data_IF_037467069648
#
_entry.id   IF_037467069648
#
_cell.length_a   1.000
_cell.length_b   1.000
_cell.length_c   1.000
_cell.angle_alpha   90.00
_cell.angle_beta   90.00
_cell.angle_gamma   90.00
#
_symmetry.space_group_name_H-M   'P 1'
#
loop_
_entity.id
_entity.type
_entity.pdbx_description
1 polymer ?
#
# COMPACT_ATOMS: atom_id res chain seq x y z
N UNK A 1 25.75 18.66 -13.88
CA UNK A 1 24.65 18.00 -12.58
C UNK A 1 25.57 17.45 -11.19
N UNK A 2 25.00 17.61 -10.20
CA UNK A 2 25.87 17.46 -8.88
C UNK A 2 24.80 16.95 -7.79
N UNK A 3 24.83 15.31 -7.71
CA UNK A 3 24.11 14.97 -6.71
C UNK A 3 24.73 15.63 -5.35
N UNK A 4 23.87 16.05 -4.92
CA UNK A 4 24.09 16.87 -3.38
C UNK A 4 23.28 15.10 -2.21
N UNK A 5 24.50 14.14 -2.09
CA UNK A 5 23.89 13.59 -0.98
C UNK A 5 24.66 13.68 -0.03
N UNK A 6 24.37 13.65 1.65
CA UNK A 6 24.61 14.20 2.93
C UNK A 6 24.43 15.99 2.98
N UNK A 7 22.90 16.15 4.04
CA UNK A 7 23.28 17.45 4.33
C UNK A 7 22.97 17.19 5.94
N UNK A 8 24.36 16.98 6.56
CA UNK A 8 24.86 17.43 7.92
C UNK A 8 23.40 19.12 8.22
N UNK A 9 22.52 18.86 8.51
CA UNK A 9 21.86 20.46 8.65
C UNK A 9 21.74 21.18 8.06
N UNK A 10 20.33 21.40 7.71
CA UNK A 10 19.72 21.96 6.82
C UNK A 10 20.04 23.48 6.45
N UNK A 11 20.57 23.96 7.44
CA UNK A 11 21.61 25.35 7.03
C UNK A 11 22.44 25.43 6.47
N UNK A 12 23.26 24.43 6.00
CA UNK A 12 24.53 24.57 5.37
C UNK A 12 23.52 24.84 3.74
N UNK A 13 22.50 24.37 3.40
CA UNK A 13 21.77 24.60 2.14
C UNK A 13 21.16 25.93 2.01
N UNK A 14 20.68 26.46 3.14
CA UNK A 14 20.25 27.86 2.42
C UNK A 14 20.98 28.84 2.91
N UNK A 15 22.57 28.78 2.20
CA UNK A 15 23.76 29.66 2.39
C UNK A 15 24.08 29.68 0.91
N UNK A 16 23.57 28.98 0.03
CA UNK A 16 23.11 28.82 -1.72
C UNK A 16 21.70 29.37 -2.07
N UNK A 17 22.24 30.44 -2.51
CA UNK A 17 20.99 31.45 -3.83
C UNK A 17 19.40 30.15 -4.04
N UNK A 18 18.87 30.60 -3.16
CA UNK A 18 16.89 30.30 -3.16
C UNK A 18 16.58 30.03 -4.21
N UNK A 19 16.91 30.24 -5.17
CA UNK A 19 15.77 30.65 -6.51
C UNK A 19 16.12 29.23 -7.11
N UNK A 20 17.37 28.59 -6.95
CA UNK A 20 17.35 27.44 -7.92
C UNK A 20 17.18 26.06 -7.64
N UNK A 21 16.77 25.56 -6.45
CA UNK A 21 16.49 24.56 -5.62
C UNK A 21 14.77 24.02 -6.17
N UNK A 22 15.15 23.22 -7.01
CA UNK A 22 13.86 22.33 -7.33
C UNK A 22 13.89 21.40 -6.86
N UNK A 23 14.86 20.38 -6.54
CA UNK A 23 14.47 18.97 -5.83
C UNK A 23 15.47 18.95 -4.72
N UNK A 24 14.72 18.63 -3.04
CA UNK A 24 15.52 18.92 -1.39
C UNK A 24 15.21 17.23 -1.36
N UNK A 25 16.36 16.96 -0.78
CA UNK A 25 15.74 15.78 0.30
C UNK A 25 16.23 16.57 1.26
N UNK A 26 15.46 15.64 2.45
CA UNK A 26 15.36 16.64 3.82
C UNK A 26 15.84 15.04 4.55
N UNK A 27 16.62 15.11 5.42
CA UNK A 27 16.84 13.64 6.93
C UNK A 27 17.09 14.71 8.17
N UNK A 28 16.30 14.38 8.70
CA UNK A 28 16.35 14.22 9.99
C UNK A 28 17.60 12.87 11.15
N UNK A 29 18.65 13.32 10.76
CA UNK A 29 19.56 12.34 10.66
C UNK A 29 20.11 12.92 11.89
N UNK A 30 19.32 12.84 13.74
CA UNK A 30 19.64 13.66 14.72
C UNK A 30 19.22 12.90 16.23
N UNK A 31 19.60 12.85 17.56
CA UNK A 31 19.10 12.48 18.29
C UNK A 31 17.50 12.63 18.49
N UNK A 32 17.04 11.45 18.95
CA UNK A 32 15.70 11.82 19.21
C UNK A 32 14.93 12.93 19.41
N UNK A 33 15.53 13.73 20.28
CA UNK A 33 15.23 15.23 21.06
C UNK A 33 15.75 16.22 19.74
N UNK A 34 16.38 15.86 18.83
CA UNK A 34 16.90 17.05 17.96
C UNK A 34 16.40 17.10 16.63
N UNK A 35 15.12 16.42 16.10
CA UNK A 35 14.47 16.02 15.08
C UNK A 35 13.43 16.93 14.99
N UNK A 36 13.99 17.66 13.01
CA UNK A 36 13.24 18.79 13.19
C UNK A 36 11.55 18.23 12.64
N UNK A 37 10.80 18.52 13.11
CA UNK A 37 8.75 18.41 12.67
C UNK A 37 8.88 18.46 11.38
N UNK A 38 7.78 17.95 10.25
CA UNK A 38 7.86 18.03 9.07
C UNK A 38 6.94 19.35 9.05
N UNK A 39 6.23 19.72 10.15
CA UNK A 39 5.88 21.31 9.71
C UNK A 39 7.01 21.72 9.99
N UNK A 40 8.08 21.92 10.77
CA UNK A 40 8.82 22.96 10.38
C UNK A 40 10.04 22.76 8.69
N UNK A 41 10.04 21.65 8.47
CA UNK A 41 10.75 21.24 7.00
C UNK A 41 9.99 22.00 6.26
N UNK A 42 8.60 21.55 6.04
CA UNK A 42 7.33 22.03 5.01
C UNK A 42 7.41 23.85 5.36
N UNK A 43 7.52 24.56 6.20
CA UNK A 43 7.50 25.77 6.66
C UNK A 43 8.57 26.76 5.52
N UNK A 44 9.80 26.26 5.98
CA UNK A 44 11.03 26.44 5.07
C UNK A 44 11.30 26.47 4.04
N UNK A 45 10.46 24.96 3.54
CA UNK A 45 9.72 24.37 1.93
C UNK A 45 8.83 25.46 1.04
N UNK A 46 8.48 25.94 2.00
CA UNK A 46 7.22 26.69 1.81
C UNK A 46 7.92 28.29 0.72
N UNK A 47 9.07 28.29 1.10
CA UNK A 47 9.37 29.58 0.36
C UNK A 47 10.55 29.62 -0.97
N UNK A 48 10.61 28.15 -0.87
CA UNK A 48 11.38 27.77 -2.57
C UNK A 48 10.35 27.72 -3.37
N UNK A 49 10.13 28.76 -4.41
CA UNK A 49 9.24 28.57 -5.26
C UNK A 49 9.30 27.67 -6.45
N UNK A 50 10.48 27.62 -6.72
CA UNK A 50 10.76 26.65 -7.42
C UNK A 50 11.05 24.89 -7.58
N UNK A 51 10.55 24.54 -6.22
CA UNK A 51 10.48 23.11 -5.39
C UNK A 51 9.27 22.11 -5.90
N UNK A 52 10.21 21.41 -6.61
CA UNK A 52 9.27 20.43 -7.57
C UNK A 52 9.22 18.79 -6.73
N UNK A 53 10.14 18.93 -6.34
CA UNK A 53 10.59 17.34 -5.84
C UNK A 53 11.15 17.67 -4.22
N UNK A 54 10.22 17.03 -3.52
CA UNK A 54 10.48 17.17 -2.11
C UNK A 54 10.51 15.49 -1.27
N UNK A 55 11.63 15.16 -0.53
CA UNK A 55 11.78 14.03 0.18
C UNK A 55 11.96 14.20 1.69
N UNK A 56 11.36 14.20 2.40
CA UNK A 56 11.83 14.37 3.96
C UNK A 56 11.44 13.01 4.48
N UNK A 57 12.82 12.48 5.40
CA UNK A 57 13.07 11.26 6.16
C UNK A 57 13.23 11.39 7.54
N UNK A 58 12.45 10.87 8.18
CA UNK A 58 12.72 10.37 9.83
C UNK A 58 12.55 11.76 10.50
N UNK A 59 10.88 12.71 10.32
CA UNK A 59 10.22 13.50 10.88
C UNK A 59 9.21 13.21 11.95
N UNK A 60 9.20 14.34 12.52
CA UNK A 60 7.78 13.67 13.57
C UNK A 60 6.49 14.08 13.00
N UNK A 61 5.59 13.81 12.69
CA UNK A 61 4.23 14.54 12.92
C UNK A 61 3.75 15.38 13.40
N UNK A 62 3.12 16.18 12.79
CA UNK A 62 2.05 17.50 13.86
C UNK A 62 0.96 17.48 12.83
N UNK A 63 -0.08 18.34 13.89
CA UNK A 63 -1.13 18.59 13.24
C UNK A 63 -1.02 19.89 12.81
N UNK A 64 -1.53 20.17 11.54
CA UNK A 64 -1.78 21.16 10.82
C UNK A 64 -2.54 22.41 11.28
N UNK A 65 -2.68 23.66 11.01
CA UNK A 65 -3.32 25.06 11.10
C UNK A 65 -3.15 25.62 10.37
N UNK A 66 -2.30 25.37 9.13
CA UNK A 66 -1.31 27.05 8.29
C UNK A 66 -2.33 26.58 6.85
N UNK A 67 -2.61 26.95 6.06
CA UNK A 67 -2.42 27.20 4.31
C UNK A 67 -1.31 27.57 3.80
N UNK A 68 -0.43 26.50 3.70
CA UNK A 68 0.85 26.85 2.96
C UNK A 68 0.26 26.10 1.42
N UNK A 69 0.80 27.07 0.59
CA UNK A 69 0.62 27.01 -1.10
C UNK A 69 2.01 26.48 -1.78
N UNK A 70 2.18 24.86 -1.96
CA UNK A 70 2.65 24.80 -2.92
C UNK A 70 2.78 24.73 -3.98
N UNK A 71 3.28 25.60 -4.60
CA UNK A 71 2.45 25.77 -6.06
C UNK A 71 3.13 24.83 -7.23
N UNK A 72 4.80 24.38 -7.10
CA UNK A 72 4.84 23.83 -8.10
C UNK A 72 5.61 22.36 -7.55
N UNK A 73 4.88 22.11 -6.01
CA UNK A 73 5.09 20.56 -6.01
C UNK A 73 4.60 19.75 -6.87
N UNK A 74 5.44 18.62 -7.26
CA UNK A 74 4.84 17.66 -8.16
C UNK A 74 5.08 16.36 -7.29
N UNK A 75 6.19 16.32 -6.69
CA UNK A 75 6.45 15.17 -5.95
C UNK A 75 6.65 15.07 -4.47
N UNK A 76 6.03 14.51 -3.85
CA UNK A 76 6.55 14.52 -1.99
C UNK A 76 6.20 13.23 -1.73
N UNK A 77 7.54 12.87 -1.01
CA UNK A 77 7.89 11.18 -0.63
C UNK A 77 8.05 11.53 0.87
N UNK A 78 7.63 11.21 2.01
CA UNK A 78 7.52 11.41 3.56
C UNK A 78 8.15 9.87 3.98
N UNK A 79 9.36 9.59 4.50
CA UNK A 79 9.72 8.51 5.09
C UNK A 79 10.02 8.05 6.49
N UNK A 80 9.42 7.08 7.43
CA UNK A 80 9.76 7.25 8.69
C UNK A 80 9.24 8.32 9.83
N UNK A 81 8.02 7.80 10.06
CA UNK A 81 7.73 8.49 11.41
C UNK A 81 8.60 7.94 12.56
N UNK A 82 8.90 8.89 13.41
CA UNK A 82 9.81 9.20 14.97
C UNK A 82 8.83 9.21 15.44
N UNK A 83 8.12 8.94 16.27
CA UNK A 83 7.81 9.30 17.48
C UNK A 83 7.06 10.29 17.41
N UNK A 84 5.57 10.93 17.94
CA UNK A 84 5.01 12.04 18.75
C UNK A 84 3.46 11.30 18.33
N UNK A 85 2.56 11.42 19.40
CA UNK A 85 1.34 11.41 19.95
C UNK A 85 0.43 12.34 18.75
N UNK A 86 -0.30 12.16 18.01
CA UNK A 86 -0.63 12.80 17.00
C UNK A 86 -1.45 12.49 16.08
N UNK A 87 -1.78 13.58 14.67
CA UNK A 87 -2.19 13.22 13.25
C UNK A 87 -1.71 13.68 12.23
N UNK A 88 -1.11 13.00 11.22
CA UNK A 88 -0.79 13.42 10.19
C UNK A 88 -1.98 13.83 9.07
N UNK A 89 -1.76 15.14 9.17
CA UNK A 89 -2.98 15.99 8.09
C UNK A 89 -2.32 16.56 6.80
N UNK A 90 -2.44 16.14 5.49
CA UNK A 90 -1.42 16.88 4.56
C UNK A 90 -2.09 17.98 4.03
N UNK A 91 -1.37 19.46 4.00
CA UNK A 91 -1.28 20.40 3.53
C UNK A 91 -2.18 20.46 2.10
N UNK A 92 -2.40 21.54 1.36
CA UNK A 92 -3.07 21.36 0.39
C UNK A 92 -2.03 21.59 -0.63
N UNK A 93 -2.06 20.46 -1.92
CA UNK A 93 -0.76 20.57 -2.72
C UNK A 93 -1.21 20.48 -3.76
N UNK A 94 -2.10 21.75 -4.67
CA UNK A 94 -2.77 22.03 -6.07
C UNK A 94 -1.96 21.18 -6.89
N UNK A 95 -0.38 20.89 -7.20
CA UNK A 95 -0.04 20.70 -8.23
C UNK A 95 0.77 19.29 -8.02
N UNK A 96 0.22 18.38 -6.94
CA UNK A 96 1.00 17.57 -6.59
C UNK A 96 0.44 16.30 -7.23
N UNK A 97 1.55 15.27 -8.07
CA UNK A 97 1.28 14.54 -9.07
C UNK A 97 1.40 12.96 -8.08
N UNK A 98 2.50 12.79 -7.57
CA UNK A 98 2.68 11.57 -6.81
C UNK A 98 3.24 12.09 -5.66
N UNK A 99 2.86 11.07 -4.15
CA UNK A 99 2.95 11.02 -2.79
C UNK A 99 2.85 9.49 -3.06
N UNK A 100 3.82 9.16 -2.12
CA UNK A 100 4.74 8.52 -0.97
C UNK A 100 4.48 8.58 0.15
N UNK A 101 3.83 7.60 0.99
CA UNK A 101 3.69 7.58 2.83
C UNK A 101 4.92 6.46 3.50
N UNK A 102 5.89 6.29 3.41
CA UNK A 102 5.93 5.54 4.34
C UNK A 102 6.42 5.19 5.71
N UNK A 103 5.53 4.19 6.82
CA UNK A 103 5.34 4.72 8.36
C UNK A 103 6.74 3.98 9.02
N UNK A 104 7.53 3.24 8.41
CA UNK A 104 9.24 3.06 9.35
C UNK A 104 9.11 1.04 9.27
N UNK A 105 9.53 0.93 10.41
CA UNK A 105 9.87 -0.53 11.13
C UNK A 105 8.89 -0.12 12.56
N UNK A 106 8.43 -1.31 12.94
CA UNK A 106 7.46 -1.29 14.03
C UNK A 106 8.39 -0.67 15.44
N UNK A 107 9.69 -1.14 15.77
CA UNK A 107 10.37 -0.76 16.59
C UNK A 107 10.09 1.08 17.19
N UNK A 108 10.04 2.01 15.67
CA UNK A 108 9.77 2.79 15.89
C UNK A 108 8.35 3.72 15.85
N UNK A 109 7.35 2.87 16.10
CA UNK A 109 5.92 3.13 16.07
C UNK A 109 5.66 3.64 17.37
N UNK A 110 4.70 4.50 17.93
CA UNK A 110 4.24 4.73 19.23
C UNK A 110 2.59 3.90 18.98
N UNK A 111 1.92 3.68 19.90
CA UNK A 111 1.16 2.84 20.45
C UNK A 111 -0.56 3.25 19.45
N UNK A 112 -0.74 2.03 18.73
CA UNK A 112 -2.10 2.32 17.78
C UNK A 112 -2.78 3.47 18.82
N UNK A 113 -3.09 3.67 19.76
CA UNK A 113 -3.87 4.85 20.20
C UNK A 113 -3.46 6.14 20.42
N UNK A 114 -2.23 6.17 19.47
CA UNK A 114 -1.51 7.33 19.78
C UNK A 114 -0.97 8.13 18.32
N UNK A 115 -1.31 7.20 17.43
CA UNK A 115 -1.00 7.79 15.86
C UNK A 115 -2.20 7.55 15.25
N UNK A 116 -2.57 8.42 14.58
CA UNK A 116 -3.77 8.71 13.42
C UNK A 116 -3.09 9.34 12.60
N UNK A 117 -3.23 8.73 10.80
CA UNK A 117 -3.16 9.34 10.18
C UNK A 117 -4.44 9.81 8.62
N UNK A 118 -4.38 11.08 8.01
CA UNK A 118 -5.63 11.65 7.74
C UNK A 118 -4.80 11.63 6.31
N UNK A 119 -5.59 11.41 5.48
CA UNK A 119 -5.68 12.19 3.60
C UNK A 119 -6.35 12.11 3.22
N UNK A 120 -6.71 13.64 3.06
CA UNK A 120 -8.16 14.36 2.39
C UNK A 120 -7.43 14.26 0.88
N UNK A 121 -8.13 14.02 0.05
CA UNK A 121 -7.89 13.63 -1.29
C UNK A 121 -8.48 14.63 -2.25
N UNK A 122 -9.25 15.54 -1.49
CA UNK A 122 -10.01 16.79 -1.98
C UNK A 122 -8.73 18.15 -1.96
N UNK A 123 -8.03 17.90 -1.30
CA UNK A 123 -6.81 19.02 -1.21
C UNK A 123 -5.66 18.50 -1.81
N UNK A 124 -5.77 17.27 -2.18
CA UNK A 124 -4.85 16.72 -3.63
C UNK A 124 -5.75 16.81 -4.70
N UNK A 125 -5.93 18.10 -5.65
CA UNK A 125 -6.75 17.55 -6.81
C UNK A 125 -5.86 17.02 -8.07
N UNK A 126 -4.51 17.28 -7.80
CA UNK A 126 -3.82 16.97 -9.25
C UNK A 126 -2.97 15.78 -8.80
N UNK A 127 -3.33 15.10 -7.73
CA UNK A 127 -2.61 13.63 -7.74
C UNK A 127 -3.03 12.64 -7.99
N UNK A 128 -2.46 11.93 -8.97
CA UNK A 128 -1.97 10.84 -9.81
C UNK A 128 -1.70 9.46 -9.50
N UNK A 129 -1.04 9.64 -8.71
CA UNK A 129 -0.01 8.21 -8.10
C UNK A 129 0.05 8.53 -6.30
N UNK A 130 -0.51 7.90 -5.77
CA UNK A 130 -0.30 7.61 -4.54
C UNK A 130 0.22 6.38 -3.83
N UNK A 131 0.91 6.17 -3.24
CA UNK A 131 2.04 4.67 -2.12
C UNK A 131 2.30 5.05 -1.14
N UNK A 132 1.60 3.81 -0.03
CA UNK A 132 1.38 4.09 1.12
C UNK A 132 1.90 2.72 1.75
N UNK A 133 3.18 2.55 2.67
CA UNK A 133 3.94 1.64 2.91
C UNK A 133 3.28 1.60 4.42
N UNK A 134 2.83 0.98 5.26
CA UNK A 134 2.47 0.62 6.19
C UNK A 134 4.24 -0.12 6.84
N UNK A 135 3.32 -0.84 7.92
CA UNK A 135 4.45 -1.70 8.70
C UNK A 135 3.41 -3.15 9.48
N UNK A 136 4.49 -3.96 9.10
CA UNK A 136 4.13 -5.50 9.34
C UNK A 136 4.08 -5.67 10.69
N UNK A 137 2.80 -5.42 11.81
CA UNK A 137 2.76 -5.37 13.20
C UNK A 137 1.33 -5.64 13.19
N UNK A 138 0.63 -6.41 13.68
CA UNK A 138 -0.56 -7.13 13.89
C UNK A 138 -1.62 -6.20 14.98
N UNK A 139 -0.67 -4.92 15.99
CA UNK A 139 -1.50 -4.51 16.31
C UNK A 139 -1.91 -3.38 15.93
N UNK A 140 -2.08 -2.79 14.54
CA UNK A 140 -1.44 -1.07 14.10
C UNK A 140 -2.61 -1.31 13.19
N UNK A 141 -4.12 -1.40 13.82
CA UNK A 141 -5.23 -1.39 13.49
C UNK A 141 -5.67 -0.21 13.06
N UNK A 142 -6.29 0.54 12.10
CA UNK A 142 -7.24 2.22 11.60
C UNK A 142 -6.19 2.95 12.03
N UNK A 143 -5.00 2.92 11.30
CA UNK A 143 -4.23 4.23 11.57
C UNK A 143 -3.98 5.29 10.49
N UNK A 144 -5.06 4.60 9.26
CA UNK A 144 -5.20 5.63 8.67
C UNK A 144 -6.52 5.81 7.65
N UNK A 145 -7.31 7.32 7.69
CA UNK A 145 -8.39 7.38 7.00
C UNK A 145 -8.21 8.42 5.44
N UNK A 146 -8.61 7.63 4.33
CA UNK A 146 -9.13 8.58 3.78
C UNK A 146 -10.23 9.40 3.94
N UNK A 147 -10.39 10.31 3.57
CA UNK A 147 -11.23 11.32 2.91
C UNK A 147 -11.32 12.24 1.86
N UNK A 148 -12.66 12.98 1.37
CA UNK A 148 -12.94 13.43 0.25
C UNK A 148 -11.96 12.37 -1.47
N UNK A 149 -13.26 12.78 -2.30
CA UNK A 149 -13.44 12.19 -3.13
C UNK A 149 -12.12 12.76 -4.08
N UNK A 150 -11.33 11.94 -4.88
CA UNK A 150 -10.81 12.46 -5.67
C UNK A 150 -11.18 11.78 -7.58
N UNK A 151 -11.11 12.64 -8.29
CA UNK A 151 -11.22 12.64 -9.85
C UNK A 151 -10.07 11.95 -10.45
N UNK A 152 -8.93 12.73 -10.04
CA UNK A 152 -7.73 12.70 -11.04
C UNK A 152 -6.81 11.26 -10.42
N UNK A 153 -6.98 10.46 -9.14
CA UNK A 153 -5.95 9.64 -9.01
C UNK A 153 -6.14 8.16 -9.66
N UNK A 154 -5.01 7.61 -10.43
CA UNK A 154 -4.97 6.72 -11.38
C UNK A 154 -4.78 5.42 -10.50
N UNK A 155 -3.12 5.62 -9.97
CA UNK A 155 -2.67 4.07 -9.46
C UNK A 155 -2.52 4.45 -7.82
N UNK A 156 -3.05 3.42 -7.06
CA UNK A 156 -2.62 3.47 -5.83
C UNK A 156 -2.09 1.65 -5.73
N UNK A 157 -1.56 2.63 -4.83
CA UNK A 157 -0.15 1.12 -4.07
C UNK A 157 -0.45 1.26 -2.69
N UNK A 158 -0.67 0.29 -1.79
CA UNK A 158 -0.74 -0.16 -0.34
C UNK A 158 0.15 -1.60 -0.13
N UNK A 159 1.21 -1.21 0.79
CA UNK A 159 1.81 -2.27 1.37
C UNK A 159 2.38 -2.74 2.46
N UNK A 160 2.26 -3.20 3.51
CA UNK A 160 2.19 -4.00 4.43
C UNK A 160 1.02 -3.40 5.35
N UNK A 161 -0.11 -3.59 5.15
CA UNK A 161 -1.26 -2.52 5.94
C UNK A 161 -1.82 -3.75 6.51
N UNK A 162 -1.71 -4.18 7.45
CA UNK A 162 -2.35 -4.88 8.22
C UNK A 162 -3.61 -4.50 9.31
N UNK A 163 -4.76 -4.88 9.16
CA UNK A 163 -6.10 -4.40 9.92
C UNK A 163 -6.28 -2.83 9.75
N UNK A 164 -6.40 -2.78 8.67
CA UNK A 164 -6.65 -1.38 7.96
C UNK A 164 -7.86 -1.35 7.13
N UNK A 165 -9.03 -0.70 7.26
CA UNK A 165 -10.37 -0.42 7.28
C UNK A 165 -10.22 0.18 5.88
N UNK A 166 -9.62 -0.58 4.37
CA UNK A 166 -9.68 0.24 3.26
C UNK A 166 -11.37 0.38 2.81
N UNK A 167 -12.39 0.23 2.96
CA UNK A 167 -13.67 -0.05 3.00
C UNK A 167 -14.00 1.24 2.64
N UNK A 168 -13.91 1.92 3.59
CA UNK A 168 -14.13 3.91 3.20
C UNK A 168 -13.39 4.79 2.58
N UNK A 169 -12.04 4.15 2.44
CA UNK A 169 -10.60 4.52 1.92
C UNK A 169 -11.22 4.27 0.05
N UNK A 170 -12.25 3.49 0.01
CA UNK A 170 -12.22 3.06 -1.58
C UNK A 170 -13.14 3.79 -1.81
N UNK A 171 -14.19 3.92 -1.10
CA UNK A 171 -15.59 5.36 -1.80
C UNK A 171 -14.62 6.65 -2.48
N UNK A 172 -13.53 6.75 -1.23
CA UNK A 172 -12.80 8.02 -1.70
C UNK A 172 -12.00 8.34 -3.38
N UNK A 173 -11.55 6.79 -3.88
CA UNK A 173 -11.19 6.88 -5.19
C UNK A 173 -11.47 5.85 -5.91
N UNK A 174 -12.56 4.92 -5.92
CA UNK A 174 -13.37 3.52 -6.63
C UNK A 174 -13.12 4.26 -8.06
N UNK A 175 -13.88 5.76 -8.65
CA UNK A 175 -14.37 6.36 -9.59
C UNK A 175 -12.84 6.33 -10.91
N UNK A 176 -11.98 7.11 -10.09
CA UNK A 176 -10.88 7.30 -11.02
C UNK A 176 -9.44 6.09 -11.20
N UNK A 177 -9.55 5.24 -10.72
CA UNK A 177 -8.65 4.38 -10.56
C UNK A 177 -8.35 3.84 -11.59
N UNK A 178 -6.89 3.14 -12.24
CA UNK A 178 -7.18 2.28 -13.42
C UNK A 178 -5.92 1.44 -12.80
N UNK A 179 -5.30 1.16 -11.79
CA UNK A 179 -4.30 0.87 -11.08
C UNK A 179 -4.42 0.65 -9.63
N UNK A 180 -4.48 -0.71 -9.58
CA UNK A 180 -4.22 -1.04 -7.72
C UNK A 180 -3.62 -2.05 -7.56
N UNK A 181 -2.28 -1.91 -6.84
CA UNK A 181 -1.40 -2.92 -6.05
C UNK A 181 -1.45 -2.87 -4.87
N UNK A 182 -1.91 -4.23 -3.84
CA UNK A 182 -1.86 -4.51 -2.64
C UNK A 182 -0.86 -5.61 -2.21
N UNK A 183 -0.16 -5.03 -1.37
CA UNK A 183 1.11 -6.54 -1.10
C UNK A 183 1.12 -6.22 0.12
N UNK A 184 1.33 -7.78 0.81
CA UNK A 184 0.49 -7.79 1.99
C UNK A 184 -0.07 -7.44 3.15
N UNK A 185 -1.30 -7.23 2.49
CA UNK A 185 -2.19 -6.09 2.77
C UNK A 185 -3.29 -7.00 3.78
N UNK A 186 -4.17 -6.46 4.53
CA UNK A 186 -4.79 -6.93 5.55
C UNK A 186 -6.16 -6.16 6.52
N UNK A 187 -7.42 -6.40 5.56
CA UNK A 187 -8.58 -5.63 6.04
C UNK A 187 -9.34 -6.75 7.36
N UNK A 188 -9.56 -5.66 8.28
CA UNK A 188 -10.41 -6.14 9.20
C UNK A 188 -12.06 -5.66 8.85
N UNK A 189 -12.44 -6.99 8.92
CA UNK A 189 -14.41 -6.29 8.60
C UNK A 189 -14.79 -6.25 7.68
N UNK A 190 -15.85 -6.73 6.61
CA UNK A 190 -16.03 -6.35 5.72
C UNK A 190 -17.97 -5.61 6.07
N UNK A 191 -17.86 -4.54 5.46
CA UNK A 191 -18.88 -3.72 5.17
C UNK A 191 -19.84 -4.74 3.89
N UNK A 192 -21.12 -4.96 3.74
CA UNK A 192 -22.09 -5.52 2.79
C UNK A 192 -22.36 -4.85 1.49
N UNK A 193 -21.57 -3.44 1.41
CA UNK A 193 -22.16 -2.57 0.01
C UNK A 193 -21.25 -2.78 -1.31
N UNK A 194 -22.09 -3.31 -2.04
CA UNK A 194 -20.98 -3.20 -3.47
C UNK A 194 -20.16 -1.91 -4.12
N UNK A 195 -18.99 -2.34 -4.11
CA UNK A 195 -17.88 -0.98 -5.05
C UNK A 195 -17.65 -1.09 -6.54
N UNK A 196 -17.86 -0.51 -7.39
CA UNK A 196 -17.40 -0.54 -8.82
C UNK A 196 -16.21 0.48 -8.93
N UNK A 197 -15.13 -0.15 -9.88
CA UNK A 197 -14.27 0.48 -10.34
C UNK A 197 -14.50 0.45 -11.61
N UNK A 198 -15.00 1.67 -12.33
CA UNK A 198 -15.31 2.07 -13.62
C UNK A 198 -13.97 1.75 -14.62
N UNK A 199 -13.28 2.04 -14.11
CA UNK A 199 -11.75 2.19 -14.83
C UNK A 199 -10.35 1.32 -14.81
N UNK A 200 -10.97 0.27 -13.92
CA UNK A 200 -9.75 -0.25 -13.48
C UNK A 200 -9.38 -1.11 -14.52
N UNK A 201 -8.19 -1.35 -15.23
CA UNK A 201 -7.10 -1.82 -15.86
C UNK A 201 -6.00 -2.62 -15.78
N UNK A 202 -5.95 -2.91 -14.29
CA UNK A 202 -4.95 -3.75 -13.44
C UNK A 202 -5.36 -3.15 -12.22
N UNK A 203 -5.23 -5.39 -11.48
CA UNK A 203 -5.45 -5.34 -10.45
C UNK A 203 -4.10 -6.84 -10.11
N UNK A 204 -3.30 -6.20 -9.20
CA UNK A 204 -2.06 -7.13 -8.54
C UNK A 204 -2.72 -6.77 -7.20
N UNK A 205 -2.63 -8.35 -6.87
CA UNK A 205 -2.85 -8.70 -4.92
C UNK A 205 -1.95 -9.56 -4.65
N UNK A 206 -1.35 -9.47 -3.82
CA UNK A 206 0.07 -10.20 -3.49
C UNK A 206 -0.02 -10.14 -2.01
N UNK A 207 -0.55 -11.45 -1.32
CA UNK A 207 -1.23 -11.84 0.07
C UNK A 207 -1.24 -10.95 0.65
N UNK A 208 -2.68 -10.57 -0.20
CA UNK A 208 -4.16 -9.32 0.05
C UNK A 208 -5.02 -9.51 -0.42
N UNK A 209 -5.98 -11.00 -0.70
CA UNK A 209 -7.01 -11.43 -0.92
C UNK A 209 -8.15 -10.63 -0.39
N UNK A 210 -8.13 -10.86 1.10
CA UNK A 210 -9.26 -9.88 1.50
C UNK A 210 -9.64 -8.42 1.35
N UNK A 211 -8.31 -7.52 0.94
CA UNK A 211 -8.54 -6.46 1.24
C UNK A 211 -9.55 -5.60 -0.19
N UNK A 212 -10.14 -6.83 -0.79
CA UNK A 212 -11.43 -6.18 -1.61
C UNK A 212 -12.51 -7.25 -1.90
N UNK A 213 -13.52 -6.52 -2.20
CA UNK A 213 -14.66 -7.51 -2.00
C UNK A 213 -14.73 -7.93 -3.56
N UNK A 214 -13.96 -9.07 -3.45
CA UNK A 214 -14.30 -9.77 -4.73
C UNK A 214 -15.99 -10.61 -4.99
N UNK A 215 -16.32 -11.14 -4.50
CA UNK A 215 -17.86 -11.10 -4.47
C UNK A 215 -18.80 -10.07 -4.93
N UNK A 216 -18.59 -8.65 -4.36
CA UNK A 216 -20.08 -7.75 -4.87
C UNK A 216 -18.83 -6.16 -5.32
N UNK A 217 -17.74 -6.86 -6.67
CA UNK A 217 -17.38 -4.96 -7.00
C UNK A 217 -17.60 -5.30 -8.74
N UNK A 218 -17.57 -4.28 -9.20
CA UNK A 218 -17.79 -3.98 -10.39
C UNK A 218 -16.96 -3.86 -11.17
N UNK A 219 -16.02 -4.94 -11.96
CA UNK A 219 -14.70 -4.31 -12.84
C UNK A 219 -15.00 -4.55 -14.32
N UNK A 220 -15.72 -3.10 -15.02
CA UNK A 220 -16.05 -3.57 -16.06
C UNK A 220 -15.28 -3.92 -17.31
N UNK A 221 -13.88 -3.30 -17.38
CA UNK A 221 -13.18 -2.86 -17.96
C UNK A 221 -11.83 -3.67 -17.70
N UNK A 222 -11.65 -4.01 -16.48
CA UNK A 222 -10.53 -4.67 -16.15
C UNK A 222 -10.81 -6.08 -16.86
N UNK A 223 -9.08 -6.87 -17.91
CA UNK A 223 -9.35 -7.96 -18.53
C UNK A 223 -8.25 -9.12 -17.52
N UNK A 224 -7.57 -9.10 -16.65
CA UNK A 224 -7.20 -9.84 -16.09
C UNK A 224 -6.81 -9.50 -14.32
N UNK A 225 -6.44 -10.40 -13.46
CA UNK A 225 -6.20 -10.30 -12.34
C UNK A 225 -4.81 -10.59 -12.27
N UNK A 226 -4.05 -10.40 -11.55
CA UNK A 226 -2.66 -10.41 -11.16
C UNK A 226 -2.45 -11.14 -9.69
N UNK A 227 -2.84 -12.54 -9.51
CA UNK A 227 -2.60 -13.10 -8.05
C UNK A 227 -1.23 -13.49 -7.65
N UNK A 228 -0.87 -13.24 -6.67
CA UNK A 228 0.54 -13.60 -5.93
C UNK A 228 -0.29 -14.10 -4.57
N UNK A 229 -0.48 -15.04 -4.18
CA UNK A 229 -0.81 -15.96 -3.07
C UNK A 229 0.52 -15.85 -1.97
N UNK A 230 -0.07 -15.31 -0.87
CA UNK A 230 0.26 -16.29 0.09
C UNK A 230 -0.24 -17.12 1.33
N UNK A 231 0.19 -17.78 2.28
CA UNK A 231 -0.46 -18.69 3.08
C UNK A 231 -1.69 -17.64 4.07
N UNK A 232 -2.08 -16.64 4.34
CA UNK A 232 -2.74 -16.11 4.91
C UNK A 232 -3.89 -15.86 3.76
N UNK A 233 -3.87 -16.06 2.82
CA UNK A 233 -5.31 -15.96 1.23
C UNK A 233 -5.77 -17.10 1.13
N UNK A 234 -5.93 -17.96 1.68
CA UNK A 234 -6.41 -19.59 1.52
C UNK A 234 -7.61 -19.30 2.54
N UNK A 235 -7.99 -18.81 3.65
CA UNK A 235 -9.15 -18.89 4.06
C UNK A 235 -9.97 -18.02 3.18
N UNK A 236 -9.69 -16.46 2.73
CA UNK A 236 -10.52 -15.99 1.57
C UNK A 236 -10.49 -16.62 0.45
N UNK A 237 -9.79 -17.54 0.14
CA UNK A 237 -10.14 -17.78 -1.52
C UNK A 237 -11.02 -18.40 -1.43
N UNK A 238 -10.63 -19.59 -0.10
CA UNK A 238 -12.21 -20.99 -0.04
C UNK A 238 -13.25 -20.24 0.04
N UNK A 239 -13.28 -18.75 0.62
CA UNK A 239 -14.58 -18.48 0.35
C UNK A 239 -14.85 -17.63 -1.45
N UNK A 240 -14.05 -16.97 -1.88
CA UNK A 240 -14.12 -16.81 -3.37
C UNK A 240 -14.71 -17.60 -4.26
N UNK A 241 -13.94 -18.92 -3.87
CA UNK A 241 -14.55 -20.13 -4.69
C UNK A 241 -15.84 -20.54 -4.58
N UNK A 242 -16.21 -21.08 -3.16
CA UNK A 242 -17.43 -21.33 -3.07
C UNK A 242 -18.86 -20.38 -3.58
N UNK A 243 -18.46 -18.86 -4.06
CA UNK A 243 -19.06 -17.96 -4.67
C UNK A 243 -19.39 -17.72 -6.15
N UNK A 244 -20.29 -18.08 -6.92
CA UNK A 244 -20.07 -17.93 -8.35
C UNK A 244 -20.37 -16.40 -9.08
N UNK A 245 -20.55 -15.41 -8.11
CA UNK A 245 -20.67 -14.05 -8.18
C UNK A 245 -19.47 -13.53 -8.68
N UNK A 246 -18.28 -14.55 -7.59
CA UNK A 246 -16.93 -13.57 -7.26
C UNK A 246 -16.16 -13.57 -9.08
N UNK A 247 -15.50 -12.54 -8.87
CA UNK A 247 -14.88 -11.78 -10.32
C UNK A 247 -13.90 -13.39 -10.33
N UNK A 248 -13.16 -13.51 -9.46
CA UNK A 248 -12.38 -14.48 -9.74
C UNK A 248 -12.47 -16.17 -10.29
N UNK A 249 -14.23 -15.87 -10.49
CA UNK A 249 -14.60 -17.41 -11.55
C UNK A 249 -14.85 -17.02 -12.64
N UNK A 250 -14.64 -15.45 -12.97
CA UNK A 250 -14.91 -14.85 -14.78
C UNK A 250 -14.16 -14.17 -14.90
N UNK A 251 -12.96 -13.46 -14.18
CA UNK A 251 -11.75 -12.97 -14.90
C UNK A 251 -10.74 -13.96 -15.53
N UNK A 252 -9.77 -13.86 -16.30
CA UNK A 252 -8.54 -14.20 -16.32
C UNK A 252 -7.60 -14.10 -15.03
N UNK A 253 -7.28 -15.21 -14.62
CA UNK A 253 -6.21 -14.67 -13.24
C UNK A 253 -5.03 -15.26 -13.90
N UNK A 254 -3.63 -14.43 -13.58
CA UNK A 254 -2.19 -14.99 -13.42
C UNK A 254 -1.89 -15.39 -12.30
N UNK A 255 -1.01 -16.15 -11.74
CA UNK A 255 -1.40 -16.85 -10.58
C UNK A 255 -0.11 -17.13 -10.42
N UNK A 256 1.09 -16.31 -8.63
CA UNK A 256 2.43 -17.12 -8.84
C UNK A 256 2.05 -17.18 -7.36
N UNK A 257 2.94 -17.38 -6.33
CA UNK A 257 3.43 -17.67 -4.77
C UNK A 257 4.04 -16.46 -4.48
N UNK A 258 3.89 -15.90 -3.74
CA UNK A 258 4.82 -14.90 -2.80
C UNK A 258 5.84 -15.57 -2.10
N UNK A 259 7.30 -15.06 -2.20
CA UNK A 259 8.42 -15.29 -1.90
C UNK A 259 8.94 -14.36 -1.20
N UNK A 260 8.30 -13.32 -0.81
CA UNK A 260 8.77 -12.19 0.00
C UNK A 260 9.31 -12.55 1.41
N UNK A 261 11.00 -12.29 1.65
CA UNK A 261 11.97 -12.66 3.10
C UNK A 261 10.86 -12.41 4.30
N UNK A 262 10.14 -11.18 4.31
CA UNK A 262 9.62 -10.75 5.63
C UNK A 262 8.44 -11.23 6.14
N UNK A 263 7.75 -12.25 5.54
CA UNK A 263 6.93 -12.52 5.62
C UNK A 263 7.21 -14.71 5.81
N UNK A 264 7.50 -14.79 7.14
CA UNK A 264 8.22 -16.32 7.43
C UNK A 264 9.39 -17.16 6.42
N UNK A 265 9.85 -17.52 7.40
CA UNK A 265 11.26 -18.09 7.39
C UNK A 265 10.28 -19.45 5.72
N UNK A 266 11.19 -19.49 4.85
CA UNK A 266 10.87 -20.05 3.41
C UNK A 266 10.28 -21.64 3.36
N UNK A 267 9.18 -22.35 3.70
CA UNK A 267 8.91 -23.43 2.79
C UNK A 267 7.31 -23.67 2.91
N UNK A 268 6.80 -22.95 1.88
CA UNK A 268 5.78 -23.17 1.35
C UNK A 268 4.36 -24.41 2.04
N UNK A 269 5.36 -25.96 1.28
CA UNK A 269 4.74 -27.27 1.36
C UNK A 269 4.71 -27.48 3.20
N UNK A 270 5.60 -27.11 3.75
CA UNK A 270 5.17 -27.28 5.31
C UNK A 270 4.12 -25.85 6.20
N UNK A 271 3.46 -24.78 5.82
CA UNK A 271 2.81 -24.05 5.78
C UNK A 271 1.35 -24.33 5.16
N UNK A 272 1.43 -24.97 4.52
CA UNK A 272 -0.26 -25.42 3.69
C UNK A 272 -0.81 -26.92 4.68
N UNK A 273 -2.35 -26.90 4.74
CA UNK A 273 -2.50 -28.16 5.18
C UNK A 273 -3.25 -28.27 4.29
N UNK A 274 -3.77 -29.92 4.21
CA UNK A 274 -4.41 -30.31 3.22
C UNK A 274 -5.92 -29.59 2.69
N UNK A 275 -6.15 -28.51 3.76
CA UNK A 275 -7.11 -27.88 2.80
C UNK A 275 -7.00 -26.69 2.03
N UNK A 276 -5.82 -26.19 2.32
CA UNK A 276 -5.03 -24.91 1.68
C UNK A 276 -4.89 -25.69 0.14
N UNK A 277 -4.27 -27.28 -0.01
CA UNK A 277 -4.02 -27.79 -0.65
C UNK A 277 -5.08 -28.12 -1.57
N UNK A 278 -6.18 -28.45 -1.24
CA UNK A 278 -7.62 -28.56 -1.62
C UNK A 278 -8.09 -27.03 -2.37
N UNK A 279 -7.85 -26.15 -1.95
CA UNK A 279 -8.29 -24.97 -2.12
C UNK A 279 -7.49 -24.42 -3.58
N UNK A 280 -6.20 -24.73 -3.36
CA UNK A 280 -5.33 -24.42 -4.17
C UNK A 280 -5.35 -25.06 -5.29
N UNK A 281 -5.96 -26.82 -5.28
CA UNK A 281 -6.29 -27.42 -6.79
C UNK A 281 -7.73 -27.16 -7.25
N UNK A 282 -8.46 -26.23 -6.57
CA UNK A 282 -9.92 -26.23 -6.88
C UNK A 282 -9.50 -24.93 -7.65
N UNK A 283 -8.79 -23.84 -7.25
CA UNK A 283 -8.11 -22.60 -8.29
C UNK A 283 -7.75 -23.10 -9.36
N UNK A 284 -6.57 -23.79 -9.47
CA UNK A 284 -5.77 -24.41 -10.94
C UNK A 284 -6.79 -24.66 -11.38
N UNK A 285 -7.88 -25.76 -11.18
CA UNK A 285 -9.07 -26.22 -12.01
C UNK A 285 -9.68 -25.63 -12.73
N UNK A 286 -9.76 -24.59 -12.88
CA UNK A 286 -10.30 -23.29 -13.62
C UNK A 286 -9.49 -22.86 -14.68
N UNK A 287 -10.30 -23.42 -15.70
CA UNK A 287 -10.31 -22.79 -16.92
C UNK A 287 -9.33 -21.46 -17.49
N UNK A 288 -9.84 -20.65 -16.45
CA UNK A 288 -9.40 -18.98 -16.53
C UNK A 288 -8.39 -18.98 -15.72
N UNK A 289 -7.48 -19.66 -15.08
CA UNK A 289 -6.46 -19.38 -14.09
C UNK A 289 -5.19 -19.61 -15.47
N UNK A 290 -3.83 -19.11 -15.13
CA UNK A 290 -2.84 -19.39 -15.81
C UNK A 290 -2.01 -19.34 -14.88
N UNK A 291 -1.04 -20.45 -14.86
CA UNK A 291 0.23 -20.31 -13.80
C UNK A 291 1.68 -19.73 -13.93
N UNK A 292 2.29 -18.44 -13.34
CA UNK A 292 3.03 -18.07 -13.96
C UNK A 292 4.30 -18.49 -13.62
N UNK A 293 5.40 -17.84 -13.07
CA UNK A 293 6.92 -18.74 -12.84
C UNK A 293 6.93 -19.15 -11.98
N UNK A 294 5.90 -19.93 -10.73
CA UNK A 294 5.83 -20.24 -10.05
C UNK A 294 4.94 -21.93 -10.27
N UNK A 295 4.97 -22.08 -11.48
CA UNK A 295 4.15 -23.29 -11.87
C UNK A 295 4.68 -24.41 -11.71
N UNK A 296 5.95 -24.91 -11.91
CA UNK A 296 6.31 -25.99 -11.70
C UNK A 296 6.27 -26.13 -9.97
N UNK A 297 6.60 -25.34 -9.33
CA UNK A 297 6.85 -25.42 -7.77
C UNK A 297 5.22 -25.45 -6.95
N UNK A 298 4.29 -24.98 -7.85
CA UNK A 298 2.55 -25.55 -7.41
C UNK A 298 2.80 -26.90 -7.92
N UNK A 299 2.76 -27.12 -8.90
CA UNK A 299 2.13 -28.60 -9.81
C UNK A 299 2.89 -29.76 -9.08
N UNK A 300 4.60 -29.29 -8.39
CA UNK A 300 5.02 -30.53 -7.36
C UNK A 300 4.33 -30.24 -5.88
N UNK A 301 4.01 -29.26 -5.38
CA UNK A 301 3.17 -29.35 -3.95
C UNK A 301 1.87 -30.21 -4.33
N UNK A 302 1.31 -30.20 -5.40
CA UNK A 302 -0.03 -30.92 -5.42
C UNK A 302 0.54 -32.06 -5.83
N UNK A 303 2.07 -32.46 -6.57
CA UNK A 303 1.68 -33.91 -6.65
C UNK A 303 1.98 -34.61 -5.45
N UNK A 304 2.76 -34.20 -4.49
CA UNK A 304 3.69 -34.78 -3.32
C UNK A 304 2.51 -34.74 -2.64
N UNK A 305 1.33 -34.24 -2.23
CA UNK A 305 -0.14 -34.05 -1.88
C UNK A 305 -0.92 -35.61 -2.20
N UNK A 306 -1.18 -35.17 -3.37
CA UNK A 306 -1.96 -36.57 -3.82
C UNK A 306 -1.30 -37.76 -3.43
N UNK A 307 0.14 -38.36 -3.23
CA UNK A 307 1.11 -39.09 -3.54
C UNK A 307 0.53 -39.41 -1.72
N UNK A 308 0.49 -38.71 -0.78
CA UNK A 308 0.74 -38.61 0.26
C UNK A 308 -1.13 -39.07 0.73
N UNK A 309 -1.81 -38.56 0.06
CA UNK A 309 -3.43 -38.77 0.49
C UNK A 309 -3.90 -40.45 0.02
N UNK A 310 -3.16 -40.79 -1.10
CA UNK A 310 -3.17 -42.12 -1.57
C UNK A 310 -2.95 -42.89 -0.29
N UNK A 311 -2.43 -42.86 0.34
CA UNK A 311 -1.90 -43.99 1.55
C UNK A 311 -2.59 -43.63 2.56
N UNK A 312 -3.39 -43.90 2.94
CA UNK A 312 -4.38 -44.26 4.38
C UNK A 312 -3.44 -45.68 4.77
N UNK A 313 -3.05 -45.20 6.16
CA UNK A 313 -2.51 -45.30 7.38
C UNK A 313 -2.07 -47.05 7.14
N UNK A 314 -0.84 -47.31 6.64
CA UNK A 314 -0.67 -48.99 7.19
C UNK A 314 -0.22 -49.08 8.38
#
# INVERSE_FOLDING_TARGET
MKHFRYAKGFNAILSRRMEAIDRLTVSSIGNFLDNESLHQILQRVADLPALQELKVWCSQPVAWRHDWNFQNLRYLAIKGFGCERGTLNLPSFPTLLDLRISFGEANELPDPMEFRAFVDLSRLPCLTSLEIKGVIDAKIDDRLTFRGVTKSLRRFTAKYMNGWTFWDAWKCMNGSLEEIRLQTSRESGRPSTELNFPRLKTLELENSLDCLPLRNIGLPVLTQIDLKLGPGDFYDLQHHLSSSISVLQKLPISLNLMHDEICFDNYWPTLLDSQDLETLAQLISLSNVRLGEDGNTILDMLSSWIVNSELPDL
#
